data_IF_442926038021
#
_entry.id   IF_442926038021
#
_cell.length_a   1.000
_cell.length_b   1.000
_cell.length_c   1.000
_cell.angle_alpha   90.00
_cell.angle_beta   90.00
_cell.angle_gamma   90.00
#
_symmetry.space_group_name_H-M   'P 1'
#
loop_
_entity.id
_entity.type
_entity.pdbx_description
1 polymer ?
#
# COMPACT_ATOMS: atom_id res chain seq x y z
N UNK A 1 22.20 5.71 -6.94
CA UNK A 1 20.83 6.97 -6.99
C UNK A 1 21.28 7.21 -5.59
N UNK A 2 20.68 8.27 -5.20
CA UNK A 2 20.99 8.75 -3.67
C UNK A 2 20.19 7.76 -2.84
N UNK A 3 21.11 7.64 -1.26
CA UNK A 3 20.51 7.21 -0.15
C UNK A 3 18.96 7.08 0.15
N UNK A 4 18.33 8.04 0.31
CA UNK A 4 16.78 8.92 0.32
C UNK A 4 16.34 8.90 -1.02
N UNK A 5 15.51 7.59 -1.48
CA UNK A 5 15.50 7.63 -2.91
C UNK A 5 14.26 7.14 -2.87
N UNK A 6 12.92 7.53 -3.71
CA UNK A 6 11.40 6.91 -3.62
C UNK A 6 10.67 7.23 -4.27
N UNK A 7 10.21 6.24 -5.85
CA UNK A 7 9.42 6.60 -6.53
C UNK A 7 7.82 6.38 -6.46
N UNK A 8 7.23 7.54 -6.50
CA UNK A 8 5.88 7.71 -7.14
C UNK A 8 5.29 7.61 -8.43
N UNK A 9 4.82 6.53 -8.80
CA UNK A 9 4.18 6.70 -10.02
C UNK A 9 2.74 6.57 -9.57
N UNK A 10 1.95 7.83 -10.76
CA UNK A 10 0.63 7.46 -10.82
C UNK A 10 0.19 7.30 -12.15
N UNK A 11 -1.37 6.58 -12.11
CA UNK A 11 -1.65 6.23 -13.13
C UNK A 11 -3.11 6.57 -13.53
N UNK A 12 -2.96 7.11 -14.31
CA UNK A 12 -4.56 8.23 -14.56
C UNK A 12 -5.37 6.69 -15.51
N UNK A 13 -6.64 6.07 -14.68
CA UNK A 13 -7.52 5.11 -15.52
C UNK A 13 -8.25 5.82 -16.58
N UNK A 14 -8.28 7.34 -17.10
CA UNK A 14 -9.26 7.53 -17.80
C UNK A 14 -8.25 7.57 -19.07
N UNK A 15 -7.29 8.22 -19.30
CA UNK A 15 -6.15 8.75 -19.88
C UNK A 15 -5.91 7.16 -20.56
N UNK A 16 -6.39 6.75 -21.97
CA UNK A 16 -6.34 5.65 -23.11
C UNK A 16 -5.57 5.90 -24.58
N UNK A 17 -5.33 7.43 -24.46
CA UNK A 17 -4.71 7.87 -25.76
C UNK A 17 -2.71 7.66 -25.03
N UNK A 18 -2.26 6.71 -25.40
CA UNK A 18 -0.83 6.90 -25.40
C UNK A 18 -0.18 6.32 -24.08
N UNK A 19 -0.80 5.88 -23.35
CA UNK A 19 -0.66 4.79 -21.86
C UNK A 19 -0.27 3.55 -21.90
N UNK A 20 0.34 3.20 -22.16
CA UNK A 20 0.49 1.09 -22.44
C UNK A 20 0.60 0.85 -20.77
N UNK A 21 -0.29 0.15 -20.18
CA UNK A 21 -0.38 0.03 -18.59
C UNK A 21 0.52 -0.45 -18.23
N UNK A 22 1.28 -0.58 -17.19
CA UNK A 22 2.75 -0.92 -16.97
C UNK A 22 2.41 -2.41 -16.83
N UNK A 23 3.65 -3.20 -17.78
CA UNK A 23 3.30 -4.41 -17.56
C UNK A 23 3.36 -5.13 -16.13
N UNK A 24 3.16 -6.75 -15.65
CA UNK A 24 2.84 -6.66 -14.07
C UNK A 24 4.91 -7.18 -13.79
N UNK A 25 5.08 -7.74 -15.05
CA UNK A 25 6.20 -8.06 -14.09
C UNK A 25 7.10 -6.08 -13.88
N UNK A 26 6.57 -5.59 -14.31
CA UNK A 26 7.11 -3.76 -13.72
C UNK A 26 6.57 -3.15 -12.59
N UNK A 27 4.92 -3.69 -12.77
CA UNK A 27 4.17 -3.66 -11.49
C UNK A 27 4.58 -4.16 -9.82
N UNK A 28 5.10 -5.69 -10.22
CA UNK A 28 5.87 -6.12 -9.48
C UNK A 28 6.85 -5.87 -8.46
N UNK A 29 7.63 -4.74 -8.99
CA UNK A 29 8.92 -4.24 -8.14
C UNK A 29 8.16 -3.01 -7.52
N UNK A 30 7.41 -2.44 -7.77
CA UNK A 30 6.69 -1.69 -6.84
C UNK A 30 6.38 -2.52 -5.45
N UNK A 31 6.53 -1.93 -4.47
CA UNK A 31 6.30 -2.26 -2.82
C UNK A 31 4.53 -2.01 -2.35
N UNK A 32 3.86 -1.13 -2.91
CA UNK A 32 2.66 -0.89 -2.46
C UNK A 32 1.87 -0.31 -3.68
N UNK A 33 0.45 -0.64 -4.27
CA UNK A 33 -0.74 -0.07 -4.49
C UNK A 33 -1.65 0.60 -4.16
N UNK A 34 -1.79 1.89 -4.01
CA UNK A 34 -2.78 2.70 -3.59
C UNK A 34 -3.87 3.55 -4.67
N UNK A 35 -5.04 3.05 -3.95
CA UNK A 35 -6.22 3.30 -4.97
C UNK A 35 -6.58 4.58 -3.99
N UNK A 36 -6.43 5.90 -4.64
CA UNK A 36 -7.39 6.81 -4.11
C UNK A 36 -8.48 7.02 -4.72
N UNK A 37 -9.29 7.56 -4.62
CA UNK A 37 -10.91 7.80 -4.66
C UNK A 37 -11.38 9.28 -4.63
N UNK A 38 -12.33 9.30 -5.23
CA UNK A 38 -12.51 10.73 -5.20
C UNK A 38 -12.89 11.28 -3.86
N UNK A 39 -12.84 12.37 -2.88
CA UNK A 39 -12.94 12.97 -2.13
C UNK A 39 -14.59 13.04 -1.72
N UNK A 40 -14.73 12.89 -0.12
CA UNK A 40 -16.42 13.43 -0.30
C UNK A 40 -17.20 15.04 -0.35
N UNK A 41 -17.72 15.58 -0.34
CA UNK A 41 -18.09 16.88 -0.37
C UNK A 41 -17.51 17.72 0.71
N UNK A 42 -17.66 17.44 2.10
CA UNK A 42 -16.84 18.27 2.40
C UNK A 42 -15.30 18.46 2.51
N UNK A 43 -14.40 17.44 2.28
CA UNK A 43 -12.97 17.34 1.99
C UNK A 43 -12.76 18.37 0.77
N UNK A 44 -13.80 18.03 -0.13
CA UNK A 44 -13.68 18.85 -1.42
C UNK A 44 -13.92 20.47 -1.10
N UNK A 45 -14.72 20.79 -0.68
CA UNK A 45 -14.98 22.05 0.10
C UNK A 45 -13.81 22.00 1.54
N UNK A 46 -13.17 21.83 1.74
CA UNK A 46 -12.17 22.03 2.68
C UNK A 46 -10.89 22.16 1.46
N UNK A 47 -10.22 21.24 0.77
CA UNK A 47 -9.37 21.66 -0.40
C UNK A 47 -9.75 23.37 -0.72
N UNK A 48 -10.96 23.41 -1.37
CA UNK A 48 -11.38 24.97 -2.22
C UNK A 48 -10.89 25.78 -1.42
N UNK A 49 -11.21 25.41 0.08
CA UNK A 49 -10.72 26.75 1.07
C UNK A 49 -9.29 26.72 1.32
N UNK A 50 -8.35 25.45 1.27
CA UNK A 50 -7.08 25.28 1.43
C UNK A 50 -6.53 26.35 0.03
N UNK A 51 -6.57 25.46 -1.10
CA UNK A 51 -6.20 26.31 -1.89
C UNK A 51 -6.76 27.86 -2.13
N UNK A 52 -7.62 28.33 -1.94
CA UNK A 52 -7.98 29.92 -1.82
C UNK A 52 -7.11 30.87 -1.05
N UNK A 53 -6.97 30.22 0.85
CA UNK A 53 -6.20 30.36 1.17
C UNK A 53 -4.79 30.96 0.70
N UNK A 54 -4.63 29.61 -0.12
CA UNK A 54 -2.73 29.51 -0.20
C UNK A 54 -2.57 30.57 -1.24
N UNK A 55 -3.57 31.06 -2.52
CA UNK A 55 -3.56 32.00 -3.22
C UNK A 55 -4.01 33.25 -2.56
N UNK A 56 -4.55 33.50 -1.73
CA UNK A 56 -4.80 34.54 -0.70
C UNK A 56 -3.08 34.96 -0.51
N UNK A 57 -2.20 34.14 0.20
CA UNK A 57 -1.04 34.32 1.63
C UNK A 57 -0.07 34.28 0.04
N UNK A 58 -0.37 34.07 -1.17
CA UNK A 58 1.27 34.29 -2.55
C UNK A 58 0.37 35.81 -2.46
N UNK A 59 -0.54 36.27 -2.62
CA UNK A 59 -0.50 37.32 -3.01
C UNK A 59 -0.41 38.90 -2.00
N UNK A 60 -0.76 38.27 -0.50
CA UNK A 60 -0.29 39.25 0.72
C UNK A 60 1.35 39.19 0.34
N UNK A 61 1.96 38.04 0.65
CA UNK A 61 3.76 38.48 0.56
C UNK A 61 4.18 38.92 -0.19
N UNK A 62 3.39 39.24 -1.84
CA UNK A 62 3.75 40.57 -2.26
C UNK A 62 3.78 41.93 -1.54
N UNK A 63 3.33 41.95 -0.96
CA UNK A 63 3.58 43.73 -0.32
C UNK A 63 3.87 43.81 1.26
N UNK A 64 4.05 42.15 2.25
CA UNK A 64 4.70 42.49 3.33
C UNK A 64 5.04 41.06 3.87
N UNK A 65 6.58 41.24 4.21
CA UNK A 65 7.31 40.09 4.86
C UNK A 65 6.40 39.85 6.24
N UNK A 66 5.51 39.10 6.16
CA UNK A 66 4.93 38.73 7.46
C UNK A 66 4.19 37.15 6.91
N UNK A 67 4.98 36.35 6.76
CA UNK A 67 4.00 34.77 6.29
C UNK A 67 3.94 33.97 7.92
N UNK A 68 2.93 34.28 7.95
CA UNK A 68 2.38 33.09 9.23
C UNK A 68 2.56 31.91 8.87
N UNK A 69 3.80 31.66 9.97
CA UNK A 69 4.30 30.19 9.81
C UNK A 69 2.91 29.33 10.54
N UNK A 70 2.31 28.94 9.26
CA UNK A 70 1.57 27.16 9.86
C UNK A 70 3.06 26.29 10.09
N UNK A 71 3.09 25.89 11.84
CA UNK A 71 3.74 25.17 12.03
C UNK A 71 4.22 23.92 11.53
N UNK A 72 4.98 24.38 10.22
CA UNK A 72 5.60 22.65 9.45
C UNK A 72 6.49 22.23 10.31
N UNK A 73 6.27 21.07 10.75
CA UNK A 73 7.29 20.28 10.98
C UNK A 73 7.76 19.41 10.07
N UNK A 74 9.43 20.24 10.15
CA UNK A 74 10.38 19.84 9.03
C UNK A 74 11.21 18.55 10.04
N UNK A 75 10.91 17.52 9.15
CA UNK A 75 11.67 16.19 10.19
C UNK A 75 13.25 16.27 8.97
N UNK A 76 13.94 16.38 9.69
CA UNK A 76 15.39 16.27 9.31
C UNK A 76 15.60 14.86 8.46
N UNK A 77 16.41 14.51 7.58
CA UNK A 77 16.71 13.21 6.58
C UNK A 77 16.98 12.40 7.97
N UNK A 78 18.46 13.33 8.58
CA UNK A 78 19.19 11.93 9.01
C UNK A 78 18.02 11.17 10.63
N UNK A 79 16.62 12.17 10.50
CA UNK A 79 15.68 11.27 11.46
C UNK A 79 14.91 10.06 11.17
N UNK A 80 15.10 10.28 9.36
CA UNK A 80 14.59 9.46 8.62
C UNK A 80 15.45 7.90 8.51
N UNK A 81 16.56 8.46 8.39
CA UNK A 81 17.59 7.16 8.29
C UNK A 81 18.43 6.38 9.71
N UNK A 82 17.54 7.54 10.83
CA UNK A 82 17.63 6.82 12.21
C UNK A 82 16.12 5.64 12.23
N UNK A 83 15.34 6.16 11.87
CA UNK A 83 13.70 5.02 11.71
C UNK A 83 14.13 4.35 11.05
N UNK A 84 15.04 3.89 9.87
CA UNK A 84 15.32 3.06 8.77
C UNK A 84 16.29 1.80 9.76
N UNK A 85 16.89 2.78 10.51
CA UNK A 85 17.76 1.60 11.02
C UNK A 85 16.96 0.95 12.76
N UNK A 86 16.26 1.24 12.93
CA UNK A 86 14.93 1.08 13.80
C UNK A 86 14.36 -0.62 13.10
N UNK A 87 14.20 -0.06 11.85
CA UNK A 87 13.22 -1.23 11.35
C UNK A 87 13.60 -2.98 11.15
N UNK A 88 14.79 -3.68 11.45
CA UNK A 88 15.29 -4.72 11.58
C UNK A 88 15.00 -4.81 13.14
N UNK A 89 14.79 -3.87 13.87
CA UNK A 89 14.91 -4.22 15.29
C UNK A 89 13.44 -4.55 15.72
N UNK A 90 12.22 -4.60 14.86
CA UNK A 90 11.24 -5.05 15.30
C UNK A 90 10.98 -6.23 15.50
N UNK A 91 10.55 -6.68 16.63
CA UNK A 91 10.45 -8.41 16.53
C UNK A 91 8.78 -8.57 15.92
N UNK A 92 9.46 -9.74 15.27
CA UNK A 92 8.29 -10.81 13.92
C UNK A 92 7.99 -12.48 15.05
N UNK A 93 7.08 -12.64 15.24
CA UNK A 93 6.77 -14.00 15.98
C UNK A 93 7.19 -14.78 14.68
N UNK A 94 7.07 -16.25 14.96
CA UNK A 94 7.48 -17.34 14.20
C UNK A 94 5.99 -17.52 13.49
N UNK A 95 4.51 -16.86 14.22
CA UNK A 95 3.31 -16.77 14.02
C UNK A 95 2.90 -16.01 12.84
N UNK A 96 3.55 -14.83 12.73
CA UNK A 96 3.62 -13.66 12.02
C UNK A 96 3.97 -14.01 10.37
N UNK A 97 4.98 -14.88 10.79
CA UNK A 97 6.22 -15.01 9.47
C UNK A 97 5.48 -16.21 8.66
N UNK A 98 5.29 -17.22 9.41
CA UNK A 98 4.28 -18.60 9.10
C UNK A 98 2.71 -17.66 8.11
N UNK A 99 2.56 -16.80 9.00
CA UNK A 99 0.97 -16.26 8.54
C UNK A 99 1.40 -15.55 7.01
N UNK A 100 2.36 -15.07 6.80
CA UNK A 100 2.49 -14.35 5.65
C UNK A 100 3.08 -14.96 4.83
N UNK A 101 4.03 -16.63 5.34
CA UNK A 101 4.25 -17.40 3.84
C UNK A 101 2.97 -17.96 3.64
N UNK A 102 1.78 -17.92 4.75
CA UNK A 102 0.44 -19.15 3.84
C UNK A 102 0.17 -18.08 3.39
N UNK A 103 -0.50 -16.79 3.38
CA UNK A 103 -1.02 -15.34 2.55
C UNK A 103 -0.36 -16.20 0.95
N UNK A 104 0.78 -15.48 1.51
CA UNK A 104 1.72 -15.59 -0.46
C UNK A 104 1.53 -17.06 -1.02
N UNK A 105 1.61 -18.37 -0.31
CA UNK A 105 1.45 -19.83 -0.55
C UNK A 105 0.20 -20.13 -0.95
N UNK A 106 -0.86 -19.59 -0.60
CA UNK A 106 -2.35 -19.57 -0.81
C UNK A 106 -2.85 -18.72 -2.55
N UNK A 107 -1.92 -17.65 -2.31
CA UNK A 107 -1.79 -17.37 -3.95
C UNK A 107 -1.47 -18.08 -5.20
N UNK A 108 -0.92 -18.84 -4.73
CA UNK A 108 0.19 -19.44 -5.52
C UNK A 108 -0.62 -21.33 -5.81
N UNK A 109 -0.69 -21.87 -4.22
CA UNK A 109 -1.09 -22.66 -4.61
C UNK A 109 -2.83 -22.71 -4.11
N UNK A 110 -3.80 -21.97 -4.36
CA UNK A 110 -5.09 -21.51 -3.97
C UNK A 110 -5.90 -23.29 -3.85
N UNK A 111 -5.56 -24.44 -4.70
CA UNK A 111 -6.14 -25.86 -4.98
C UNK A 111 -6.07 -26.20 -3.15
N UNK A 112 -5.23 -25.64 -2.24
CA UNK A 112 -5.10 -25.93 -0.67
C UNK A 112 -6.20 -25.70 -0.22
N UNK A 113 -7.34 -24.67 -0.27
CA UNK A 113 -8.14 -23.81 -0.04
C UNK A 113 -9.06 -24.10 -0.92
N UNK A 114 -9.41 -25.48 -1.26
CA UNK A 114 -10.41 -26.03 -1.80
C UNK A 114 -11.87 -25.94 -1.93
N UNK A 115 -12.39 -25.65 -0.83
CA UNK A 115 -13.61 -24.80 -0.26
C UNK A 115 -13.71 -23.61 -0.20
N UNK A 116 -12.49 -23.02 -1.19
CA UNK A 116 -12.80 -21.48 -1.07
C UNK A 116 -12.88 -21.54 -2.89
N UNK A 117 -13.12 -19.71 -3.26
CA UNK A 117 -13.97 -19.43 -4.62
C UNK A 117 -11.97 -18.83 -5.13
N UNK A 118 -10.64 -19.21 -4.26
CA UNK A 118 -9.85 -18.55 -4.58
C UNK A 118 -8.97 -19.37 -5.77
N UNK A 119 -9.22 -20.78 -5.77
CA UNK A 119 -8.82 -21.99 -7.34
C UNK A 119 -9.28 -21.33 -8.43
N UNK A 120 -10.46 -20.57 -8.41
CA UNK A 120 -11.34 -20.07 -9.70
C UNK A 120 -10.79 -18.41 -9.50
N UNK A 121 -10.75 -17.64 -8.93
CA UNK A 121 -10.43 -16.65 -8.96
C UNK A 121 -9.37 -16.32 -9.43
N UNK A 122 -7.86 -17.25 -9.07
CA UNK A 122 -6.44 -16.60 -8.82
C UNK A 122 -6.32 -17.61 -10.18
N UNK A 123 -5.80 -16.68 -11.27
CA UNK A 123 -4.70 -17.28 -12.69
C UNK A 123 -3.47 -17.41 -11.85
N UNK A 124 -2.52 -16.13 -11.40
CA UNK A 124 -1.17 -15.95 -11.36
C UNK A 124 -1.16 -15.46 -10.31
N UNK A 125 -0.86 -16.44 -8.88
CA UNK A 125 -0.28 -16.28 -7.54
C UNK A 125 0.91 -14.93 -7.66
N UNK A 126 0.74 -14.26 -6.39
CA UNK A 126 2.24 -13.20 -5.89
C UNK A 126 3.84 -13.98 -6.19
N UNK A 127 4.35 -12.92 -6.14
CA UNK A 127 5.74 -13.49 -6.09
C UNK A 127 6.49 -13.64 -4.93
N UNK A 128 7.46 -13.99 -4.51
CA UNK A 128 8.18 -14.05 -3.43
C UNK A 128 8.61 -11.98 -3.06
N UNK A 129 8.71 -11.52 -3.63
CA UNK A 129 8.57 -10.17 -3.32
C UNK A 129 7.43 -9.56 -2.42
N UNK A 130 6.15 -10.46 -2.31
CA UNK A 130 5.14 -9.87 -1.92
C UNK A 130 5.25 -10.55 -0.24
N UNK A 131 6.03 -11.58 0.12
CA UNK A 131 6.13 -11.84 1.45
C UNK A 131 7.57 -10.72 1.75
N UNK A 132 8.36 -10.76 1.24
CA UNK A 132 9.33 -9.61 1.80
C UNK A 132 8.57 -8.24 2.05
N UNK A 133 7.89 -7.85 1.09
CA UNK A 133 6.75 -6.54 1.15
C UNK A 133 5.81 -6.75 2.48
N UNK A 134 5.31 -7.75 2.41
CA UNK A 134 4.41 -7.67 3.54
C UNK A 134 5.06 -7.45 5.13
N UNK A 135 6.66 -8.16 5.20
CA UNK A 135 7.01 -8.16 6.08
C UNK A 135 7.71 -6.89 6.70
N UNK A 136 7.97 -6.25 5.64
CA UNK A 136 8.54 -5.03 5.75
C UNK A 136 7.30 -3.40 5.95
N UNK A 137 7.04 -4.09 5.18
CA UNK A 137 5.21 -3.15 5.62
C UNK A 137 5.03 -3.06 6.98
N UNK A 138 4.86 -4.15 7.42
CA UNK A 138 4.07 -4.83 8.85
C UNK A 138 4.74 -4.54 9.89
N UNK A 139 5.75 -4.25 10.03
CA UNK A 139 7.37 -3.48 10.90
C UNK A 139 7.01 -2.37 10.52
N UNK A 140 7.36 -1.63 9.39
CA UNK A 140 6.91 0.05 9.37
C UNK A 140 5.76 0.34 9.76
N UNK A 141 4.01 -0.46 9.62
CA UNK A 141 3.19 -0.03 10.40
C UNK A 141 3.36 -0.41 11.90
N UNK A 142 3.64 -1.20 12.58
CA UNK A 142 3.91 -1.69 13.90
C UNK A 142 4.76 -0.29 14.38
N UNK A 143 5.50 0.08 13.99
CA UNK A 143 6.66 1.17 14.53
C UNK A 143 5.37 2.41 14.44
N UNK A 144 5.54 2.82 13.50
CA UNK A 144 4.01 4.20 13.50
C UNK A 144 2.96 4.08 14.47
N UNK A 145 2.80 2.69 14.82
CA UNK A 145 1.94 2.53 15.95
C UNK A 145 2.58 2.54 17.10
N UNK A 146 3.64 3.09 17.50
CA UNK A 146 4.84 3.07 18.50
C UNK A 146 5.00 1.34 19.17
N UNK A 147 4.74 0.43 18.52
CA UNK A 147 4.95 -0.77 19.06
C UNK A 147 6.31 -1.20 18.18
N UNK A 148 7.17 -1.90 19.31
CA UNK A 148 8.44 -3.05 18.95
C UNK A 148 8.23 -4.29 18.19
N UNK A 149 7.19 -4.60 18.26
CA UNK A 149 6.83 -6.18 17.52
C UNK A 149 5.60 -5.92 16.15
N UNK A 150 5.68 -7.19 15.76
CA UNK A 150 4.17 -6.98 14.80
C UNK A 150 3.19 -7.38 15.13
N UNK A 151 1.81 -7.59 14.83
CA UNK A 151 0.73 -8.49 14.79
C UNK A 151 0.33 -8.82 13.74
N UNK A 152 -0.43 -10.13 13.37
CA UNK A 152 -0.79 -10.33 12.69
C UNK A 152 -2.11 -9.25 12.19
N UNK A 153 -2.56 -8.56 12.34
CA UNK A 153 -3.52 -7.28 11.87
C UNK A 153 -2.72 -6.26 11.53
N UNK A 154 -1.30 -6.49 11.46
CA UNK A 154 -0.59 -5.33 10.87
C UNK A 154 -0.56 -5.65 9.45
N UNK A 155 -0.12 -6.80 9.09
CA UNK A 155 0.23 -7.49 8.16
C UNK A 155 -1.26 -7.52 7.02
N UNK A 156 -2.28 -7.66 8.24
CA UNK A 156 -3.93 -7.57 7.66
C UNK A 156 -4.16 -6.11 6.80
N UNK A 157 -3.82 -5.61 7.69
CA UNK A 157 -3.92 -3.56 7.60
C UNK A 157 -2.91 -3.84 6.18
N UNK A 158 -1.75 -4.01 5.89
CA UNK A 158 -1.01 -4.10 4.61
C UNK A 158 -1.32 -4.48 3.30
N UNK A 159 -2.24 -5.98 3.69
CA UNK A 159 -1.96 -6.65 2.71
C UNK A 159 -2.75 -6.27 1.32
N UNK A 160 -3.78 -5.82 1.21
CA UNK A 160 -4.44 -5.05 -0.05
C UNK A 160 -3.31 -4.20 -0.84
N UNK A 161 -2.68 -3.17 0.03
CA UNK A 161 -1.89 -2.88 -0.57
C UNK A 161 -0.47 -3.24 -1.77
N UNK A 162 0.13 -4.59 -0.46
CA UNK A 162 0.78 -5.32 -1.22
C UNK A 162 1.05 -6.31 -2.08
N UNK A 163 -0.53 -6.80 -1.81
CA UNK A 163 -0.65 -8.45 -2.82
C UNK A 163 -1.82 -8.19 -3.83
N UNK A 164 -2.63 -6.61 -3.43
CA UNK A 164 -3.57 -6.60 -4.70
C UNK A 164 -3.02 -6.50 -5.95
N UNK A 165 -1.95 -6.08 -6.43
CA UNK A 165 -1.51 -5.80 -7.67
C UNK A 165 -0.34 -6.76 -8.17
N UNK A 166 -0.50 -7.76 -7.29
CA UNK A 166 0.30 -9.27 -7.52
C UNK A 166 -0.18 -10.02 -7.60
N UNK A 167 -1.60 -10.41 -8.18
CA UNK A 167 -2.43 -11.17 -8.50
C UNK A 167 -2.75 -10.74 -9.92
N UNK A 168 -2.88 -11.92 -10.56
CA UNK A 168 -3.56 -11.94 -11.90
C UNK A 168 -4.85 -12.82 -11.73
N UNK A 169 -5.98 -12.03 -12.33
CA UNK A 169 -7.32 -12.83 -11.65
C UNK A 169 -7.83 -13.68 -12.79
N UNK A 170 -8.33 -14.80 -13.04
CA UNK A 170 -8.73 -15.76 -13.76
C UNK A 170 -10.17 -14.99 -15.16
N UNK A 171 -10.38 -15.44 -15.86
CA UNK A 171 -11.30 -14.92 -17.07
C UNK A 171 -13.13 -15.16 -16.25
N UNK A 172 -12.98 -15.90 -14.84
CA UNK A 172 -14.35 -16.49 -14.40
C UNK A 172 -14.21 -15.32 -13.46
N UNK A 173 -13.53 -15.10 -13.11
CA UNK A 173 -12.99 -13.49 -11.62
C UNK A 173 -13.54 -12.71 -12.57
N UNK A 174 -13.00 -11.83 -13.61
CA UNK A 174 -13.12 -10.83 -14.12
C UNK A 174 -15.21 -11.12 -14.89
N UNK A 175 -15.65 -12.06 -15.23
CA UNK A 175 -16.41 -12.71 -15.32
C UNK A 175 -17.95 -12.10 -14.31
N UNK A 176 -17.51 -12.35 -13.25
CA UNK A 176 -18.04 -11.96 -11.99
C UNK A 176 -18.05 -10.63 -11.20
N UNK A 177 -17.19 -10.09 -11.90
CA UNK A 177 -16.40 -8.59 -11.34
C UNK A 177 -16.12 -8.70 -9.87
N UNK A 178 -15.50 -9.42 -9.63
CA UNK A 178 -14.15 -9.85 -8.61
C UNK A 178 -13.04 -8.96 -8.52
N UNK A 179 -12.78 -7.92 -8.35
CA UNK A 179 -11.51 -7.54 -8.05
C UNK A 179 -10.50 -7.93 -7.27
N UNK A 180 -9.18 -7.62 -7.48
CA UNK A 180 -7.77 -7.39 -6.53
C UNK A 180 -8.41 -7.46 -4.79
N UNK A 181 -8.82 -6.59 -4.51
CA UNK A 181 -9.25 -6.20 -3.26
C UNK A 181 -9.69 -7.08 -2.61
N UNK A 182 -10.73 -7.69 -3.76
CA UNK A 182 -11.84 -8.99 -2.96
C UNK A 182 -11.47 -10.60 -2.33
N UNK A 183 -9.79 -10.54 -3.77
CA UNK A 183 -9.63 -11.92 -3.93
C UNK A 183 -8.44 -12.09 -2.13
N UNK A 184 -7.99 -10.62 -2.09
CA UNK A 184 -6.90 -10.64 -1.24
C UNK A 184 -7.88 -10.31 0.37
N UNK A 185 -9.23 -9.74 0.68
CA UNK A 185 -10.12 -9.91 1.49
C UNK A 185 -10.17 -11.33 1.70
N UNK A 186 -10.49 -12.09 0.77
CA UNK A 186 -11.13 -13.54 0.94
C UNK A 186 -9.86 -14.46 1.19
N UNK A 187 -8.99 -13.78 0.64
CA UNK A 187 -7.86 -14.85 1.35
C UNK A 187 -7.17 -14.33 2.93
N UNK A 188 -7.40 -13.10 3.29
CA UNK A 188 -7.44 -12.77 4.80
C UNK A 188 -8.10 -13.68 5.96
N UNK A 189 -9.72 -13.92 5.12
CA UNK A 189 -10.86 -15.00 5.35
C UNK A 189 -10.43 -15.90 5.48
N UNK A 190 -9.93 -16.49 4.81
CA UNK A 190 -9.59 -18.53 4.87
C UNK A 190 -8.23 -18.59 5.42
N UNK A 191 -7.26 -17.80 5.34
CA UNK A 191 -6.17 -18.27 5.64
C UNK A 191 -6.04 -18.05 7.03
N UNK A 192 -5.60 -19.33 8.04
CA UNK A 192 -5.80 -19.06 9.38
C UNK A 192 -3.85 -18.65 9.73
N UNK A 193 -4.39 -18.15 11.09
CA UNK A 193 -3.58 -17.43 11.63
C UNK A 193 -2.68 -18.28 12.63
N UNK A 194 -1.98 -19.00 11.84
CA UNK A 194 -1.14 -19.98 13.20
C UNK A 194 -1.62 -21.02 13.30
#
# INVERSE_FOLDING_TARGET
>A
MPELFMVLATQNPIEQEGTYPLPEAQMDRFIMKVTVDYPEDEAERDIIRLVRNEERSISVAADSETTTSNDIITISTDSVFAARQEMPEIEVSDIVENYIVSLVMATRQPQRYSESSLSDWILVGSSPRASIALDKCSRAYAWLQGRNYVEPDDVRAVANMVLGHRIALSYNALAEQVTQQDVVNHLLDVVAIG
#
